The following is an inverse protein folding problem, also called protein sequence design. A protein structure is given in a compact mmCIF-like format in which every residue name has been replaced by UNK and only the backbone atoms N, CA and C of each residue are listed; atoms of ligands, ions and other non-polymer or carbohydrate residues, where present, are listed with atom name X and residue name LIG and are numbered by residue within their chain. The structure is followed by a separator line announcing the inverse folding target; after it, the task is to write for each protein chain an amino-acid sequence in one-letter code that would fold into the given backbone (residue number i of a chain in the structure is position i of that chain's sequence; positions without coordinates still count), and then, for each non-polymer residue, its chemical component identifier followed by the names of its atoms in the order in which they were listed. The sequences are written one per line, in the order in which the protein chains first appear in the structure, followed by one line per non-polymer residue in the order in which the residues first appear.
data_IF_103865489054
#
_entry.id   IF_103865489054
#
_cell.length_a   1.000
_cell.length_b   1.000
_cell.length_c   1.000
_cell.angle_alpha   90.00
_cell.angle_beta   90.00
_cell.angle_gamma   90.00
#
_symmetry.space_group_name_H-M   'P 1'
#
loop_
_entity.id
_entity.type
_entity.pdbx_description
1 polymer ?
#
# COMPACT_ATOMS: atom_id res chain seq x y z
N UNK A 1 -5.08 -7.87 12.97
CA UNK A 1 -3.92 -7.69 12.78
C UNK A 1 -2.95 -6.69 12.35
N UNK A 2 -1.83 -6.30 13.01
CA UNK A 2 -1.05 -5.08 12.71
C UNK A 2 -0.13 -5.15 11.34
N UNK A 3 -0.29 -3.66 10.94
CA UNK A 3 0.73 -3.92 9.65
C UNK A 3 1.75 -2.84 10.31
N UNK A 4 3.24 -3.45 10.36
CA UNK A 4 4.42 -2.68 10.69
C UNK A 4 5.29 -2.74 9.38
N UNK A 5 6.57 -2.47 9.59
CA UNK A 5 7.71 -2.21 8.72
C UNK A 5 8.02 -3.97 8.99
N UNK A 6 7.87 -4.35 7.70
CA UNK A 6 8.77 -5.78 7.20
C UNK A 6 7.27 -6.93 6.98
N UNK A 7 6.48 -6.37 7.63
CA UNK A 7 5.07 -7.59 7.78
C UNK A 7 5.11 -8.20 5.98
N UNK A 8 5.07 -9.12 5.84
CA UNK A 8 4.33 -9.59 4.36
C UNK A 8 2.82 -9.33 4.47
N UNK A 9 3.08 -9.24 2.87
CA UNK A 9 1.56 -8.51 2.39
C UNK A 9 1.01 -9.22 0.91
N UNK A 10 -0.37 -9.33 1.00
CA UNK A 10 -0.65 -10.11 -0.42
C UNK A 10 -2.19 -8.52 -0.26
N UNK A 11 -2.16 -8.21 -1.60
CA UNK A 11 -3.48 -7.18 -1.90
C UNK A 11 -4.40 -7.96 -2.10
N UNK A 12 -5.42 -7.88 -1.93
CA UNK A 12 -6.63 -9.03 -1.98
C UNK A 12 -7.56 -8.60 -3.42
N UNK A 13 -7.78 -10.17 -3.77
CA UNK A 13 -7.82 -10.14 -5.27
C UNK A 13 -9.09 -8.78 -5.73
N UNK A 14 -9.83 -8.62 -4.96
CA UNK A 14 -11.05 -7.80 -5.06
C UNK A 14 -10.74 -6.32 -5.48
N UNK A 15 -9.64 -6.24 -5.20
CA UNK A 15 -9.04 -4.56 -5.56
C UNK A 15 -8.96 -4.49 -6.42
N UNK A 16 -8.56 -3.37 -7.45
CA UNK A 16 -9.17 -3.32 -9.11
C UNK A 16 -7.72 -2.78 -9.15
N UNK A 17 -6.61 -2.43 -8.70
CA UNK A 17 -5.17 -2.65 -9.02
C UNK A 17 -4.21 -3.25 -8.16
N UNK A 18 -2.85 -4.08 -8.96
CA UNK A 18 -1.63 -4.89 -7.72
C UNK A 18 -3.05 -5.77 -7.81
N UNK A 19 -3.43 -6.44 -7.62
CA UNK A 19 -4.74 -7.56 -7.32
C UNK A 19 -3.82 -8.93 -7.49
N UNK A 20 -3.69 -9.69 -6.39
CA UNK A 20 -2.99 -10.52 -5.91
C UNK A 20 -1.34 -10.25 -5.60
N UNK A 21 -1.05 -9.20 -5.77
CA UNK A 21 0.69 -8.71 -5.95
C UNK A 21 0.92 -9.12 -4.15
N UNK A 22 2.35 -9.32 -3.84
CA UNK A 22 2.66 -9.67 -2.44
C UNK A 22 3.68 -8.55 -2.79
N UNK A 23 3.69 -7.99 -1.52
CA UNK A 23 4.96 -7.45 -0.74
C UNK A 23 5.45 -7.14 0.79
N UNK A 24 5.74 -6.32 0.92
CA UNK A 24 6.35 -5.76 2.28
C UNK A 24 5.45 -4.81 3.19
N UNK A 25 5.20 -4.09 3.77
CA UNK A 25 5.11 -3.54 4.36
C UNK A 25 6.11 -2.13 5.17
N UNK A 26 6.45 -1.21 4.49
CA UNK A 26 7.57 -0.16 4.54
C UNK A 26 7.15 1.32 5.40
N UNK A 27 8.23 1.47 5.87
CA UNK A 27 8.25 2.98 6.19
C UNK A 27 7.84 3.84 4.93
N UNK A 28 7.64 4.98 4.69
CA UNK A 28 7.02 6.03 3.98
C UNK A 28 8.31 6.57 3.35
N UNK A 29 8.66 6.65 2.14
CA UNK A 29 9.99 7.47 2.30
C UNK A 29 9.46 8.66 1.72
N UNK A 30 10.44 9.85 1.80
CA UNK A 30 10.17 11.40 2.98
C UNK A 30 9.52 11.62 1.44
N UNK A 31 9.82 11.71 0.48
CA UNK A 31 8.95 12.42 -1.16
C UNK A 31 7.60 11.74 -1.02
N UNK A 32 7.75 10.60 -0.84
CA UNK A 32 5.99 10.24 -1.32
C UNK A 32 4.77 10.43 0.50
N UNK A 33 5.60 11.02 1.53
CA UNK A 33 5.25 11.32 2.88
C UNK A 33 4.32 12.62 2.40
N UNK A 34 5.01 13.69 1.75
CA UNK A 34 4.99 15.01 1.21
C UNK A 34 4.51 14.69 0.16
N UNK A 35 4.14 14.10 -0.81
CA UNK A 35 3.47 13.87 -1.81
C UNK A 35 1.98 13.49 -1.21
N UNK A 36 1.08 13.94 -1.96
CA UNK A 36 -0.46 13.87 -1.92
C UNK A 36 -1.10 14.51 -0.87
N UNK A 37 -2.74 14.06 -0.82
CA UNK A 37 -3.59 14.33 0.17
C UNK A 37 -3.56 13.20 1.82
N UNK A 38 -3.17 13.95 2.55
CA UNK A 38 -3.08 13.14 3.89
C UNK A 38 -2.42 13.81 5.01
N UNK A 39 -2.49 12.79 5.92
CA UNK A 39 -1.62 13.11 7.32
C UNK A 39 -0.67 11.56 7.61
N UNK A 40 0.59 11.60 7.93
CA UNK A 40 1.52 10.47 7.90
C UNK A 40 1.03 10.72 9.42
N UNK A 41 0.31 9.47 10.18
CA UNK A 41 0.44 9.60 11.58
C UNK A 41 0.94 8.49 12.32
N UNK A 42 1.94 7.63 11.40
CA UNK A 42 3.30 6.82 12.13
C UNK A 42 4.08 6.44 10.71
N UNK A 43 5.45 6.08 10.76
CA UNK A 43 6.08 5.56 9.51
C UNK A 43 5.65 4.81 8.30
N UNK A 44 4.13 4.20 9.29
CA UNK A 44 3.56 2.75 8.32
C UNK A 44 1.95 3.48 7.62
N UNK A 45 2.01 4.53 8.43
CA UNK A 45 0.12 4.68 8.33
C UNK A 45 0.08 6.47 7.65
N UNK A 46 -0.39 6.53 6.48
CA UNK A 46 -1.25 7.69 6.03
C UNK A 46 -2.63 8.01 6.26
N UNK A 47 -3.21 8.53 6.71
CA UNK A 47 -4.77 9.04 6.94
C UNK A 47 -5.15 9.69 5.97
N UNK A 48 -5.46 9.30 4.60
CA UNK A 48 -6.17 10.49 3.47
C UNK A 48 -7.40 10.42 3.70
N UNK A 49 -7.69 12.03 3.39
CA UNK A 49 -9.00 12.25 3.27
C UNK A 49 -10.04 11.96 2.57
N UNK A 50 -11.07 11.33 2.64
CA UNK A 50 -11.84 10.81 1.55
C UNK A 50 -13.50 11.41 1.52
N UNK A 51 -14.72 11.29 0.87
CA UNK A 51 -15.78 11.93 0.71
C UNK A 51 -16.79 11.41 2.27
N UNK A 52 -15.79 10.19 3.08
CA UNK A 52 -16.72 9.62 4.01
C UNK A 52 -16.01 9.26 4.79
N UNK A 53 -15.32 10.56 4.98
CA UNK A 53 -13.94 10.37 6.18
C UNK A 53 -13.24 10.07 5.95
N UNK A 54 -11.51 8.97 6.55
CA UNK A 54 -10.42 9.17 5.99
C UNK A 54 -10.22 7.97 6.22
N UNK A 55 -9.02 7.45 5.02
CA UNK A 55 -9.02 6.11 4.89
C UNK A 55 -7.66 5.66 5.45
N UNK A 56 -7.09 4.87 5.89
CA UNK A 56 -6.17 4.12 6.10
C UNK A 56 -5.26 4.00 5.33
N UNK A 57 -4.00 4.13 4.83
CA UNK A 57 -3.26 3.80 3.76
C UNK A 57 -2.12 3.13 4.10
N UNK A 58 -1.29 2.55 3.31
CA UNK A 58 0.30 1.59 3.77
C UNK A 58 1.33 1.88 2.80
N UNK A 59 2.38 2.26 2.96
CA UNK A 59 3.13 2.18 1.89
C UNK A 59 3.69 0.43 1.52
N UNK A 60 4.29 0.17 0.41
CA UNK A 60 3.94 -1.32 0.05
C UNK A 60 5.32 -1.20 -0.82
N UNK A 61 6.54 -2.23 -0.64
CA UNK A 61 7.30 -2.38 -1.62
C UNK A 61 6.81 -3.89 -2.40
N UNK A 62 6.49 -4.30 -3.44
CA UNK A 62 6.02 -5.08 -3.94
C UNK A 62 7.38 -6.20 -4.49
N UNK A 63 7.13 -7.30 -4.56
CA UNK A 63 8.07 -8.48 -4.86
C UNK A 63 8.64 -8.10 -6.31
N UNK A 64 7.72 -8.30 -7.24
CA UNK A 64 7.48 -8.35 -8.42
C UNK A 64 6.98 -6.31 -8.93
N UNK A 65 7.70 -5.74 -9.26
CA UNK A 65 6.84 -4.66 -10.17
C UNK A 65 5.73 -4.64 -11.02
N UNK A 66 4.15 -3.76 -10.74
CA UNK A 66 2.95 -3.54 -10.82
C UNK A 66 2.82 -2.59 -12.03
N UNK A 67 2.47 -2.86 -13.29
CA UNK A 67 1.78 -2.16 -14.11
C UNK A 67 0.48 -1.93 -13.89
N UNK A 68 0.11 -0.76 -14.34
CA UNK A 68 -1.88 0.06 -14.24
C UNK A 68 -2.13 -0.92 -15.63
N UNK A 69 -3.94 -0.57 -15.87
CA UNK A 69 -4.80 -0.95 -16.34
C UNK A 69 -4.23 -0.38 -17.85
N UNK A 70 -3.64 0.59 -17.98
CA UNK A 70 -3.03 1.70 -19.40
C UNK A 70 -1.58 0.82 -19.69
N UNK A 71 -1.08 -0.11 -18.99
CA UNK A 71 0.40 -0.74 -19.03
C UNK A 71 1.53 0.42 -18.56
N UNK A 72 0.82 1.42 -17.94
CA UNK A 72 2.02 2.44 -17.39
C UNK A 72 2.93 1.67 -15.92
N UNK A 73 3.56 1.97 -15.81
CA UNK A 73 5.03 1.65 -14.73
C UNK A 73 6.38 0.89 -15.25
N UNK A 74 7.01 0.01 -14.80
CA UNK A 74 7.30 -0.81 -13.75
C UNK A 74 6.98 -0.09 -11.84
N UNK A 75 5.97 0.10 -11.24
CA UNK A 75 6.00 0.39 -10.24
C UNK A 75 6.52 -0.49 -9.36
N UNK A 76 7.44 -0.31 -8.18
CA UNK A 76 7.85 -1.35 -7.26
C UNK A 76 7.21 -1.24 -6.20
N UNK A 77 6.66 0.57 -5.83
CA UNK A 77 6.23 0.78 -4.32
C UNK A 77 4.72 1.73 -4.85
N UNK A 78 4.45 1.16 -3.80
CA UNK A 78 2.97 2.47 -3.67
C UNK A 78 2.11 2.47 -2.77
N UNK A 79 1.33 3.33 -2.65
CA UNK A 79 0.40 3.76 -1.54
C UNK A 79 -0.53 2.77 -1.75
N UNK A 80 -1.00 2.05 -0.80
CA UNK A 80 -2.27 0.83 -1.01
C UNK A 80 -3.08 0.84 0.57
N UNK A 81 -4.70 1.29 0.19
CA UNK A 81 -5.52 1.02 1.38
C UNK A 81 -5.30 -0.44 1.91
N UNK A 82 -5.08 -0.10 3.48
CA UNK A 82 -5.29 -0.77 4.57
C UNK A 82 -6.24 -1.81 4.43
N UNK A 83 -7.27 -1.42 3.59
CA UNK A 83 -8.40 -2.44 3.40
C UNK A 83 -8.54 -3.68 2.14
N UNK A 84 -7.31 -2.87 1.53
CA UNK A 84 -7.18 -4.03 0.16
C UNK A 84 -5.71 -5.04 0.66
N UNK A 85 -5.02 -5.11 2.18
CA UNK A 85 -4.28 -5.90 2.50
C UNK A 85 -4.91 -6.64 3.16
N UNK A 86 -3.89 -7.92 3.19
CA UNK A 86 -3.83 -9.14 3.75
C UNK A 86 -2.76 -9.34 4.54
N UNK A 87 -2.37 -9.83 5.64
CA UNK A 87 -1.31 -10.53 6.42
C UNK A 87 -0.88 -11.78 5.48
N UNK A 88 0.11 -12.42 4.84
CA UNK A 88 0.72 -12.88 3.78
C UNK A 88 1.67 -13.91 4.63
N UNK A 89 1.52 -14.80 4.76
CA UNK A 89 2.12 -16.52 5.45
C UNK A 89 2.17 -17.30 4.16
N UNK A 90 3.76 -17.26 3.85
CA UNK A 90 3.69 -18.24 3.01
C UNK A 90 3.21 -19.95 3.75
N UNK A 91 2.61 -20.61 3.07
CA UNK A 91 2.21 -22.08 3.45
C UNK A 91 3.50 -22.93 2.56
#
# INVERSE_FOLDING_TARGET
MTFVIGVRVRVSEGHYWASGATGTVAAWPSFAAELGHGTLIDETVKLVPTRSGSMRTLWIIFDEPQFDVDGDGPYAEAEIPASALVVWTQQ
#
